data_IF_683980473333
#
_entry.id   IF_683980473333
#
_cell.length_a   1.000
_cell.length_b   1.000
_cell.length_c   1.000
_cell.angle_alpha   90.00
_cell.angle_beta   90.00
_cell.angle_gamma   90.00
#
_symmetry.space_group_name_H-M   'P 1'
#
loop_
_entity.id
_entity.type
_entity.pdbx_description
1 polymer ?
#
# COMPACT_ATOMS: atom_id res chain seq x y z
N UNK A 1 -14.64 15.42 29.81
CA UNK A 1 -14.04 14.73 28.62
C UNK A 1 -12.51 14.20 29.22
N UNK A 2 -11.75 12.77 29.35
CA UNK A 2 -11.27 12.35 29.87
C UNK A 2 -9.82 12.48 28.64
N UNK A 3 -8.86 11.89 29.37
CA UNK A 3 -7.37 11.77 28.29
C UNK A 3 -7.64 10.56 27.60
N UNK A 4 -6.85 10.89 26.38
CA UNK A 4 -5.77 9.47 25.70
C UNK A 4 -4.92 9.05 26.33
N UNK A 5 -4.22 8.17 25.86
CA UNK A 5 -2.73 8.01 26.23
C UNK A 5 -1.67 8.72 25.35
N UNK A 6 -2.02 9.84 24.54
CA UNK A 6 -1.12 10.86 23.62
C UNK A 6 -1.53 11.90 24.87
N UNK A 7 -2.67 12.03 25.97
CA UNK A 7 -2.93 12.80 27.17
C UNK A 7 -3.91 13.76 26.14
N UNK A 8 -4.19 13.70 25.27
CA UNK A 8 -5.46 14.65 24.26
C UNK A 8 -6.75 14.09 24.91
N UNK A 9 -7.54 15.51 24.72
CA UNK A 9 -9.40 15.25 25.52
C UNK A 9 -9.25 14.67 24.08
N UNK A 10 -11.05 13.47 24.71
CA UNK A 10 -11.83 12.88 24.02
C UNK A 10 -12.98 12.26 25.08
N UNK A 11 -14.02 13.08 24.07
CA UNK A 11 -15.15 12.60 24.45
C UNK A 11 -15.41 11.13 24.84
N UNK A 12 -16.09 10.70 25.63
CA UNK A 12 -16.94 8.98 26.23
C UNK A 12 -16.71 8.76 27.72
N UNK A 13 -17.35 7.60 27.60
CA UNK A 13 -16.72 6.72 29.10
C UNK A 13 -15.37 5.84 29.26
N UNK A 14 -14.88 6.05 30.33
CA UNK A 14 -13.66 5.40 30.86
C UNK A 14 -13.37 4.26 30.51
N UNK A 15 -14.55 3.44 30.26
CA UNK A 15 -14.35 2.19 29.59
C UNK A 15 -13.90 2.30 27.96
N UNK A 16 -14.95 3.36 27.57
CA UNK A 16 -14.52 3.64 26.08
C UNK A 16 -13.36 3.97 25.82
N UNK A 17 -13.11 5.12 26.26
CA UNK A 17 -11.14 5.44 26.66
C UNK A 17 -10.57 4.10 26.37
N UNK A 18 -9.99 3.71 27.21
CA UNK A 18 -9.61 2.55 27.58
C UNK A 18 -9.84 1.53 26.46
N UNK A 19 -10.77 1.44 26.04
CA UNK A 19 -10.86 0.52 24.80
C UNK A 19 -9.93 0.78 23.44
N UNK A 20 -10.54 2.03 23.19
CA UNK A 20 -10.05 2.90 22.03
C UNK A 20 -8.62 2.95 22.35
N UNK A 21 -7.48 3.17 23.80
CA UNK A 21 -6.36 3.06 23.47
C UNK A 21 -5.83 1.43 23.11
N UNK A 22 -6.48 0.76 23.90
CA UNK A 22 -5.99 -0.27 23.29
C UNK A 22 -6.02 -0.82 22.10
N UNK A 23 -7.20 -0.39 21.33
CA UNK A 23 -7.39 -0.39 19.95
C UNK A 23 -6.35 0.07 19.07
N UNK A 24 -5.90 1.30 19.55
CA UNK A 24 -4.84 2.41 19.29
C UNK A 24 -3.75 1.48 18.75
N UNK A 25 -3.13 0.84 19.85
CA UNK A 25 -1.66 -0.12 20.22
C UNK A 25 -2.09 -1.28 18.99
N UNK A 26 -3.07 -1.66 19.27
CA UNK A 26 -3.30 -3.05 17.88
C UNK A 26 -2.89 -2.26 16.55
N UNK A 27 -3.96 -1.00 16.19
CA UNK A 27 -3.90 -0.56 15.10
C UNK A 27 -1.97 -0.24 14.77
N UNK A 28 -1.62 0.30 15.58
CA UNK A 28 0.13 0.42 15.29
C UNK A 28 1.20 -0.95 15.22
N UNK A 29 0.53 -1.91 15.62
CA UNK A 29 1.22 -2.78 15.85
C UNK A 29 0.48 -3.80 14.55
N UNK A 30 -0.21 -3.04 13.87
CA UNK A 30 -1.40 -3.75 12.70
C UNK A 30 -2.02 -5.66 13.18
N UNK A 31 -2.01 -5.63 14.19
CA UNK A 31 -3.05 -6.51 14.89
C UNK A 31 -4.68 -6.63 14.50
N UNK A 32 -5.12 -7.61 14.40
CA UNK A 32 -6.59 -8.02 13.82
C UNK A 32 -7.22 -7.48 15.26
N UNK A 33 -6.73 -7.46 16.64
CA UNK A 33 -7.57 -7.36 17.44
C UNK A 33 -8.23 -5.77 17.45
N UNK A 34 -7.31 -4.76 16.70
CA UNK A 34 -8.05 -3.39 16.63
C UNK A 34 -9.43 -3.04 16.25
N UNK A 35 -10.12 -4.07 15.56
CA UNK A 35 -11.35 -4.32 15.05
C UNK A 35 -12.17 -5.01 16.47
N UNK A 36 -11.63 -5.78 17.67
CA UNK A 36 -12.74 -6.22 18.49
C UNK A 36 -12.33 -5.18 19.56
N UNK A 37 -11.38 -4.85 19.51
CA UNK A 37 -11.12 -3.55 20.40
C UNK A 37 -11.46 -1.75 19.96
N UNK A 38 -12.37 -1.79 19.04
CA UNK A 38 -12.78 -0.52 17.97
C UNK A 38 -14.22 -1.07 18.95
N UNK A 39 -14.74 -2.17 18.39
CA UNK A 39 -16.03 -2.08 18.38
C UNK A 39 -16.77 -2.46 20.21
N UNK A 40 -15.04 -2.76 21.09
CA UNK A 40 -15.81 -2.81 22.24
C UNK A 40 -16.15 -1.32 22.76
N UNK A 41 -14.94 -0.46 22.26
CA UNK A 41 -14.71 1.21 22.45
C UNK A 41 -16.51 1.94 22.27
N UNK A 42 -16.94 1.39 21.03
CA UNK A 42 -18.09 1.70 20.66
C UNK A 42 -19.37 1.15 21.63
N UNK A 43 -19.34 -0.32 21.67
CA UNK A 43 -20.01 -0.84 22.37
C UNK A 43 -20.72 0.11 24.13
N UNK A 44 -19.25 0.43 24.41
CA UNK A 44 -19.08 0.99 25.87
C UNK A 44 -19.77 2.48 25.97
N UNK A 45 -19.56 2.95 24.73
CA UNK A 45 -19.94 4.34 24.49
C UNK A 45 -20.40 4.80 22.77
N UNK A 46 -21.64 4.57 22.55
CA UNK A 46 -22.04 4.82 21.07
C UNK A 46 -21.56 6.33 21.00
N UNK A 47 -21.60 7.44 21.22
CA UNK A 47 -21.52 8.27 21.58
C UNK A 47 -19.56 9.13 21.49
N UNK A 48 -19.19 7.97 21.36
CA UNK A 48 -18.06 8.29 21.50
C UNK A 48 -17.58 8.68 20.06
N UNK A 49 -16.97 9.78 19.66
CA UNK A 49 -16.54 9.76 18.60
C UNK A 49 -15.37 9.75 18.10
N UNK A 50 -14.09 9.98 18.79
CA UNK A 50 -13.07 8.81 18.10
C UNK A 50 -13.51 7.47 18.07
N UNK A 51 -14.35 6.71 18.71
CA UNK A 51 -14.12 5.43 18.39
C UNK A 51 -14.62 5.52 17.27
N UNK A 52 -15.82 5.55 16.52
CA UNK A 52 -16.71 5.54 15.45
C UNK A 52 -15.91 6.49 14.41
N UNK A 53 -15.20 7.12 14.95
CA UNK A 53 -13.95 7.94 13.81
C UNK A 53 -12.96 6.57 13.74
N UNK A 54 -12.00 5.99 14.17
CA UNK A 54 -11.46 5.06 14.27
C UNK A 54 -12.00 3.96 13.49
N UNK A 55 -13.45 3.71 13.77
CA UNK A 55 -13.86 2.35 13.14
C UNK A 55 -14.08 2.45 11.49
N UNK A 56 -14.56 3.88 11.01
CA UNK A 56 -14.89 4.31 9.57
C UNK A 56 -13.07 4.63 9.02
N UNK A 57 -11.99 5.28 9.73
CA UNK A 57 -10.80 4.46 9.09
C UNK A 57 -10.19 3.59 8.87
N UNK A 58 -10.81 2.27 9.46
CA UNK A 58 -10.48 0.86 9.57
C UNK A 58 -11.12 0.70 8.17
N UNK A 59 -12.14 0.99 8.11
CA UNK A 59 -13.02 0.58 6.28
C UNK A 59 -12.47 1.31 5.20
N UNK A 60 -11.64 2.43 5.52
CA UNK A 60 -11.38 3.25 4.11
C UNK A 60 -9.78 2.85 4.07
N UNK A 61 -9.40 2.10 5.17
CA UNK A 61 -8.02 1.49 4.96
C UNK A 61 -7.91 0.57 4.24
N UNK A 62 -8.87 -0.37 4.00
CA UNK A 62 -9.23 -1.37 2.92
C UNK A 62 -8.63 -1.20 1.59
N UNK A 63 -9.04 0.26 1.28
CA UNK A 63 -9.27 0.82 -0.35
C UNK A 63 -10.02 0.15 -1.06
N UNK A 64 -11.44 -0.61 -0.34
CA UNK A 64 -12.46 -1.52 -1.03
C UNK A 64 -13.72 -0.56 -1.00
N UNK A 65 -14.29 -0.34 -2.43
CA UNK A 65 -15.60 0.58 -2.11
C UNK A 65 -16.57 0.40 -1.00
N UNK A 66 -17.15 -1.08 -0.98
CA UNK A 66 -17.91 -1.56 -0.19
C UNK A 66 -17.98 -1.22 1.35
N UNK A 67 -16.46 -1.50 1.39
CA UNK A 67 -15.89 -0.52 2.97
C UNK A 67 -16.21 0.58 3.19
N UNK A 68 -15.75 1.62 2.25
CA UNK A 68 -15.82 2.89 2.14
C UNK A 68 -17.10 3.48 2.45
N UNK A 69 -18.12 2.21 1.71
CA UNK A 69 -19.53 2.86 1.97
C UNK A 69 -20.09 2.46 3.36
N UNK A 70 -19.55 1.32 4.02
CA UNK A 70 -19.60 1.05 5.31
C UNK A 70 -19.27 2.03 5.97
N UNK A 71 -18.19 2.32 6.02
CA UNK A 71 -17.51 3.23 6.79
C UNK A 71 -18.61 4.88 7.15
N UNK A 72 -19.24 5.38 5.75
CA UNK A 72 -20.09 6.44 6.43
C UNK A 72 -20.85 6.44 7.16
N UNK A 73 -21.87 4.54 7.75
CA UNK A 73 -22.67 4.52 8.60
C UNK A 73 -21.99 4.88 9.98
N UNK A 74 -21.25 4.83 10.51
CA UNK A 74 -20.16 5.01 11.69
C UNK A 74 -20.04 6.33 11.98
N UNK A 75 -20.06 7.37 10.77
CA UNK A 75 -20.11 8.60 10.93
C UNK A 75 -21.52 9.53 10.71
N UNK A 76 -22.32 8.72 10.38
CA UNK A 76 -23.34 9.25 9.69
C UNK A 76 -23.92 10.41 10.58
N UNK A 77 -24.51 11.48 10.95
CA UNK A 77 -24.80 12.51 11.54
C UNK A 77 -24.57 13.23 13.18
N UNK A 78 -23.08 12.39 13.26
CA UNK A 78 -22.47 12.50 14.11
C UNK A 78 -21.61 14.24 13.85
N UNK A 79 -21.70 14.72 14.93
CA UNK A 79 -21.57 16.26 14.87
C UNK A 79 -20.14 16.30 16.22
N UNK A 80 -19.10 17.00 16.28
CA UNK A 80 -18.15 17.20 17.81
C UNK A 80 -18.60 19.15 18.15
N UNK A 81 -18.24 19.62 19.23
CA UNK A 81 -17.96 20.89 19.47
C UNK A 81 -16.23 20.97 19.65
N UNK A 82 -15.56 19.50 19.76
CA UNK A 82 -14.39 19.45 19.61
C UNK A 82 -13.79 19.68 18.81
N UNK A 83 -12.76 20.47 18.26
CA UNK A 83 -12.58 20.88 17.12
C UNK A 83 -11.39 19.76 16.37
N UNK A 84 -10.76 18.96 17.42
CA UNK A 84 -9.65 17.71 16.81
C UNK A 84 -11.15 16.85 16.09
N UNK A 85 -12.11 16.21 17.19
CA UNK A 85 -12.79 15.52 16.87
C UNK A 85 -13.77 15.38 15.25
N UNK A 86 -13.58 16.85 15.21
CA UNK A 86 -14.79 17.78 13.85
C UNK A 86 -13.90 17.70 12.92
N UNK A 87 -12.37 17.98 13.12
CA UNK A 87 -11.56 17.58 11.81
C UNK A 87 -11.45 16.37 11.48
N UNK A 88 -11.23 15.28 12.95
CA UNK A 88 -11.34 13.67 11.90
C UNK A 88 -12.73 13.62 10.82
N UNK A 89 -14.25 13.68 11.49
CA UNK A 89 -14.93 13.22 11.44
C UNK A 89 -15.13 14.35 9.36
N UNK A 90 -14.52 15.77 9.68
CA UNK A 90 -14.37 15.84 8.12
C UNK A 90 -13.15 15.27 7.07
N UNK A 91 -12.18 14.91 7.93
CA UNK A 91 -11.31 14.09 6.83
C UNK A 91 -12.08 13.04 6.32
N UNK A 92 -12.76 12.22 7.18
CA UNK A 92 -13.18 10.78 7.01
C UNK A 92 -14.14 11.06 5.78
N UNK A 93 -15.45 12.55 6.37
CA UNK A 93 -16.29 13.10 5.20
C UNK A 93 -15.90 12.81 3.57
N UNK A 94 -14.76 13.35 3.81
CA UNK A 94 -13.72 13.61 2.60
C UNK A 94 -13.33 12.48 2.04
N UNK A 95 -12.81 11.85 2.38
CA UNK A 95 -12.13 10.33 2.26
C UNK A 95 -13.54 9.84 1.29
N UNK A 96 -14.62 9.48 2.38
CA UNK A 96 -15.58 9.11 1.82
C UNK A 96 -15.74 9.31 0.52
N UNK A 97 -16.44 10.81 -0.23
CA UNK A 97 -16.63 11.12 -1.32
C UNK A 97 -15.77 11.46 -2.15
N UNK A 98 -14.28 10.84 -2.06
CA UNK A 98 -13.56 10.09 -3.16
C UNK A 98 -12.50 11.51 -3.03
N UNK A 99 -12.28 12.64 -2.30
CA UNK A 99 -11.13 13.57 -2.19
C UNK A 99 -10.51 13.24 -0.86
N UNK A 100 -9.34 12.63 -1.55
CA UNK A 100 -8.65 11.81 -0.78
C UNK A 100 -7.44 13.01 -0.77
N UNK A 101 -7.17 13.50 -1.16
CA UNK A 101 -5.97 15.16 -0.98
C UNK A 101 -7.01 15.58 -0.05
N UNK A 102 -8.20 15.91 -0.39
CA UNK A 102 -9.04 16.99 0.85
C UNK A 102 -8.52 16.12 2.02
N UNK A 103 -8.84 14.62 2.55
CA UNK A 103 -8.87 14.50 3.75
C UNK A 103 -7.52 14.48 4.35
N UNK A 104 -6.21 13.97 3.51
CA UNK A 104 -4.52 14.03 3.64
C UNK A 104 -4.44 15.37 4.25
N UNK A 105 -4.91 16.67 3.36
CA UNK A 105 -5.02 18.02 4.21
C UNK A 105 -5.18 18.32 5.14
N UNK A 106 -6.34 17.81 5.17
CA UNK A 106 -7.11 18.07 6.86
C UNK A 106 -6.63 17.47 8.16
N UNK A 107 -6.16 16.32 7.65
CA UNK A 107 -5.55 15.65 8.47
C UNK A 107 -3.98 16.04 8.82
N UNK A 108 -3.29 16.98 8.10
CA UNK A 108 -2.02 17.82 8.54
C UNK A 108 -2.61 19.01 9.01
N UNK A 109 -4.04 19.78 8.37
CA UNK A 109 -4.30 20.66 9.44
C UNK A 109 -4.66 20.55 10.96
N UNK A 110 -4.84 19.40 11.17
CA UNK A 110 -5.22 18.66 12.62
C UNK A 110 -4.36 18.66 13.08
N UNK A 111 -3.32 18.09 12.64
CA UNK A 111 -1.75 17.56 13.28
C UNK A 111 -1.10 19.15 13.19
N UNK A 112 -0.81 19.87 12.56
CA UNK A 112 -1.01 21.47 13.23
C UNK A 112 -1.10 21.48 14.72
N UNK A 113 -2.59 21.36 14.54
CA UNK A 113 -2.89 21.89 15.81
C UNK A 113 -3.13 20.48 17.08
N UNK A 114 -2.57 19.69 16.94
CA UNK A 114 -2.74 18.10 18.04
C UNK A 114 -1.45 17.51 17.46
N UNK A 115 -0.03 17.90 17.40
CA UNK A 115 0.79 17.02 16.66
C UNK A 115 1.10 15.81 17.71
N UNK A 116 0.75 15.57 18.80
CA UNK A 116 0.54 14.23 19.26
C UNK A 116 -0.97 13.17 19.00
N UNK A 117 -1.39 13.90 17.88
CA UNK A 117 -2.89 12.91 17.80
C UNK A 117 -1.80 11.35 16.62
N UNK A 118 -2.00 10.54 17.42
CA UNK A 118 -1.31 9.27 17.29
C UNK A 118 -2.53 8.88 15.80
N UNK A 119 -3.61 8.88 15.72
CA UNK A 119 -4.44 8.25 14.83
C UNK A 119 -4.80 9.01 13.63
N UNK A 120 -4.15 10.09 13.78
CA UNK A 120 -4.35 10.94 12.46
C UNK A 120 -2.63 11.33 12.01
N UNK A 121 -1.60 11.04 12.78
CA UNK A 121 -0.26 10.43 12.06
C UNK A 121 -0.60 9.36 11.43
N UNK A 122 -1.20 8.15 11.99
CA UNK A 122 -1.00 6.53 11.19
C UNK A 122 -2.22 6.46 10.27
N UNK A 123 -3.18 7.37 10.63
CA UNK A 123 -4.17 7.06 9.10
C UNK A 123 -3.70 8.08 8.22
N UNK A 124 -3.27 9.17 7.97
CA UNK A 124 -2.86 10.30 7.32
C UNK A 124 -1.73 9.72 6.74
N UNK A 125 -1.03 9.25 7.46
CA UNK A 125 1.01 8.21 6.77
C UNK A 125 0.21 7.43 5.94
N UNK A 126 -0.81 6.29 6.57
CA UNK A 126 -1.81 5.09 5.14
C UNK A 126 -2.32 5.95 3.97
N UNK A 127 -3.17 7.19 4.01
CA UNK A 127 -3.62 7.78 2.90
C UNK A 127 -2.16 8.67 1.79
N UNK A 128 -1.26 8.90 2.78
CA UNK A 128 -0.36 9.51 1.88
C UNK A 128 0.42 8.25 1.13
N UNK A 129 0.75 7.03 1.09
CA UNK A 129 0.48 6.20 0.59
C UNK A 129 0.23 5.49 -0.47
N UNK A 130 -1.70 5.73 -0.34
CA UNK A 130 -2.41 5.55 -1.27
C UNK A 130 -2.00 6.20 -2.41
N UNK A 131 -1.90 7.86 -1.87
CA UNK A 131 -1.73 9.05 -2.94
C UNK A 131 -0.71 8.62 -3.43
N UNK A 132 0.68 8.22 -3.13
CA UNK A 132 1.79 8.10 -3.51
C UNK A 132 2.71 9.52 -3.67
N UNK A 133 2.12 10.10 -2.12
CA UNK A 133 2.28 11.41 -1.94
C UNK A 133 4.24 11.34 -0.81
N UNK A 134 4.69 10.53 -1.31
CA UNK A 134 6.33 10.07 -0.96
C UNK A 134 6.68 11.73 0.42
N UNK A 135 6.88 12.75 -0.36
CA UNK A 135 7.31 13.95 0.35
C UNK A 135 5.91 14.12 1.80
N UNK A 136 4.78 14.01 1.92
CA UNK A 136 3.92 14.51 2.63
C UNK A 136 3.85 13.24 3.51
N UNK A 137 3.71 11.73 3.33
CA UNK A 137 4.57 10.47 4.05
C UNK A 137 5.48 10.94 5.04
N UNK A 138 6.39 11.18 4.36
CA UNK A 138 8.12 11.36 5.39
C UNK A 138 7.38 12.60 6.27
N UNK A 139 6.97 13.75 5.40
CA UNK A 139 7.02 14.99 5.88
C UNK A 139 6.15 14.86 7.25
N UNK A 140 4.82 14.67 7.14
CA UNK A 140 4.12 14.08 8.30
C UNK A 140 5.29 13.61 9.60
N UNK A 141 5.60 12.90 9.51
CA UNK A 141 6.07 12.40 10.99
C UNK A 141 7.44 13.01 11.59
N UNK A 142 7.88 13.75 10.28
CA UNK A 142 9.18 14.79 10.47
C UNK A 142 8.47 15.88 11.42
N UNK A 143 7.47 16.58 10.89
CA UNK A 143 6.73 17.52 11.42
C UNK A 143 6.73 17.29 13.27
N UNK A 144 6.07 15.98 13.48
CA UNK A 144 5.48 15.61 14.46
C UNK A 144 6.11 14.88 15.72
N UNK A 145 7.55 14.67 15.34
CA UNK A 145 8.63 14.04 16.03
C UNK A 145 9.04 14.86 16.71
N UNK A 146 9.47 16.24 17.02
CA UNK A 146 9.78 16.89 18.12
C UNK A 146 8.77 17.54 19.46
N UNK A 147 7.42 17.24 19.18
CA UNK A 147 6.02 17.52 20.15
C UNK A 147 6.07 15.91 20.95
N UNK A 148 6.54 14.91 20.63
CA UNK A 148 6.85 13.70 21.44
C UNK A 148 7.95 13.63 22.06
N UNK A 149 8.05 13.07 22.86
CA UNK A 149 8.75 12.59 24.18
C UNK A 149 9.23 10.90 23.91
N UNK A 150 10.86 11.38 23.57
CA UNK A 150 11.40 10.00 23.14
C UNK A 150 11.15 8.50 24.16
N UNK A 151 10.71 9.00 25.14
CA UNK A 151 10.79 7.88 26.39
C UNK A 151 9.01 7.56 26.27
N UNK A 152 7.98 7.99 25.24
CA UNK A 152 6.11 7.67 25.27
C UNK A 152 6.24 6.10 25.01
N UNK A 153 5.49 5.47 25.31
CA UNK A 153 6.00 4.45 25.32
C UNK A 153 5.15 4.24 23.21
N UNK A 154 4.50 5.06 22.75
CA UNK A 154 4.31 4.93 21.00
C UNK A 154 4.97 5.62 20.36
N UNK A 155 6.12 6.07 20.89
CA UNK A 155 7.19 6.93 19.83
C UNK A 155 8.11 6.13 19.11
N UNK A 156 8.47 4.68 19.35
CA UNK A 156 8.96 3.53 18.38
C UNK A 156 7.85 3.18 17.05
N UNK A 157 6.70 3.50 17.43
CA UNK A 157 6.02 3.55 15.83
C UNK A 157 5.75 4.65 15.09
N UNK A 158 6.41 5.80 15.73
CA UNK A 158 6.85 7.22 15.33
C UNK A 158 7.98 7.01 13.98
N UNK A 159 9.21 6.22 14.90
CA UNK A 159 10.31 6.04 14.02
C UNK A 159 9.72 4.92 12.92
N UNK A 160 8.97 3.80 12.90
CA UNK A 160 8.56 2.94 12.16
C UNK A 160 8.18 3.78 10.81
N UNK A 161 7.11 4.86 11.24
CA UNK A 161 6.35 5.45 10.05
C UNK A 161 7.28 6.36 9.52
N UNK A 162 8.54 6.89 10.08
CA UNK A 162 9.44 7.94 9.63
C UNK A 162 10.62 7.37 8.52
N UNK A 163 10.74 6.12 8.93
CA UNK A 163 11.90 4.62 8.35
C UNK A 163 11.27 4.79 7.19
N UNK A 164 9.67 4.45 7.18
CA UNK A 164 9.13 4.38 5.55
C UNK A 164 8.79 5.75 4.84
N UNK A 165 8.42 6.39 5.06
CA UNK A 165 8.35 8.06 4.51
C UNK A 165 9.94 8.37 3.93
N UNK A 166 11.26 7.71 4.78
CA UNK A 166 12.22 8.21 4.57
C UNK A 166 12.61 7.71 3.41
N UNK A 167 12.62 5.77 3.37
CA UNK A 167 12.67 5.10 2.35
C UNK A 167 12.18 5.47 0.86
N UNK A 168 10.76 5.74 0.70
CA UNK A 168 10.21 6.27 -0.10
C UNK A 168 10.70 7.54 -0.55
N UNK A 169 11.80 8.42 0.19
CA UNK A 169 11.91 9.98 -0.26
C UNK A 169 13.41 9.21 -0.79
N UNK A 170 14.18 7.61 -0.99
CA UNK A 170 15.77 7.47 -1.68
C UNK A 170 16.53 7.55 -0.17
N UNK A 171 15.99 8.08 1.11
CA UNK A 171 17.14 7.81 2.03
C UNK A 171 17.26 6.86 2.65
N UNK A 172 17.84 6.04 1.81
CA UNK A 172 17.63 4.55 2.41
C UNK A 172 18.24 4.19 3.89
N UNK A 173 19.73 4.84 3.86
CA UNK A 173 20.56 4.65 5.23
C UNK A 173 20.04 5.70 6.40
N UNK A 174 19.26 6.51 6.01
CA UNK A 174 18.36 7.27 7.41
C UNK A 174 17.15 6.27 7.55
N UNK A 175 16.47 5.95 6.53
CA UNK A 175 15.24 4.94 6.38
C UNK A 175 15.85 3.60 7.28
N UNK A 176 16.74 2.64 7.16
CA UNK A 176 17.27 1.96 7.88
C UNK A 176 17.28 1.89 9.53
N UNK A 177 18.38 3.54 9.60
CA UNK A 177 18.80 3.91 10.87
C UNK A 177 17.37 3.78 11.74
N UNK A 178 16.24 4.54 11.23
CA UNK A 178 14.93 4.99 11.80
C UNK A 178 14.73 3.72 12.33
N UNK A 179 14.16 2.63 11.49
CA UNK A 179 13.37 1.88 11.42
C UNK A 179 14.27 0.29 12.56
N UNK A 180 15.19 -0.06 12.58
CA UNK A 180 16.16 -0.18 13.76
C UNK A 180 15.75 0.40 14.39
N UNK A 181 16.27 1.31 15.06
CA UNK A 181 15.71 2.12 16.23
C UNK A 181 14.31 2.03 16.67
N UNK A 182 13.22 1.86 15.49
CA UNK A 182 11.86 1.64 15.88
C UNK A 182 11.61 0.13 16.36
N UNK A 183 12.26 -0.94 16.11
CA UNK A 183 12.22 -2.06 16.31
C UNK A 183 13.14 -2.59 17.99
N UNK A 184 13.86 -1.41 18.14
CA UNK A 184 14.77 -1.63 19.33
C UNK A 184 13.56 -1.16 20.84
N UNK A 185 12.25 -0.17 20.00
CA UNK A 185 11.80 0.28 20.75
C UNK A 185 10.54 -0.60 21.14
N UNK A 186 9.93 -1.80 19.83
CA UNK A 186 9.25 -2.60 20.19
C UNK A 186 9.79 -3.65 18.71
N UNK A 187 9.81 -4.87 19.31
CA UNK A 187 10.41 -5.86 18.49
C UNK A 187 8.93 -6.56 17.71
N UNK A 188 7.95 -5.87 17.71
CA UNK A 188 6.92 -6.66 16.92
C UNK A 188 6.30 -5.16 16.40
N UNK A 189 6.98 -4.13 15.89
CA UNK A 189 6.83 -3.16 15.13
C UNK A 189 6.64 -4.01 13.55
N UNK A 190 6.19 -4.79 13.27
CA UNK A 190 5.84 -5.19 11.67
C UNK A 190 5.96 -4.35 10.81
N UNK A 191 5.59 -2.99 10.67
CA UNK A 191 5.28 -1.62 9.64
C UNK A 191 7.34 -1.55 9.71
N UNK A 192 7.89 -1.08 10.59
CA UNK A 192 9.04 -0.58 10.61
C UNK A 192 9.78 -1.99 10.68
N UNK A 193 9.48 -3.31 10.60
CA UNK A 193 10.26 -4.17 9.97
C UNK A 193 10.45 -4.26 8.54
N UNK A 194 9.03 -4.14 7.77
CA UNK A 194 8.95 -3.72 6.72
C UNK A 194 9.54 -2.90 5.64
N UNK A 195 9.41 -1.89 6.52
CA UNK A 195 10.05 -0.19 6.19
C UNK A 195 11.89 -0.48 6.23
N UNK A 196 12.38 -1.30 6.76
CA UNK A 196 13.69 -2.12 6.81
C UNK A 196 14.04 -3.26 5.76
N UNK A 197 13.24 -3.89 5.49
CA UNK A 197 12.81 -4.56 4.05
C UNK A 197 13.03 -4.10 3.19
N UNK A 198 12.63 -2.82 2.81
CA UNK A 198 12.84 -2.00 1.91
C UNK A 198 14.00 -1.45 1.40
N UNK A 199 14.21 -1.29 2.47
CA UNK A 199 15.97 -0.42 2.27
C UNK A 199 17.00 -1.58 1.58
N UNK A 200 17.05 -2.30 2.08
CA UNK A 200 17.31 -3.60 1.18
C UNK A 200 17.42 -3.89 -0.13
N UNK A 201 15.76 -3.82 -0.10
CA UNK A 201 15.22 -4.06 -1.78
C UNK A 201 15.71 -3.23 -2.55
N UNK A 202 15.26 -1.85 -1.93
CA UNK A 202 15.85 -0.71 -3.24
C UNK A 202 17.03 -0.52 -3.18
N UNK A 203 18.23 -1.18 -2.42
CA UNK A 203 19.42 -1.05 -2.38
C UNK A 203 20.31 -2.08 -3.18
N UNK A 204 19.13 -3.51 -3.50
CA UNK A 204 19.89 -4.30 -4.20
C UNK A 204 20.37 -5.57 -3.19
N UNK A 205 20.04 -5.05 -2.19
CA UNK A 205 20.83 -6.54 -0.97
C UNK A 205 19.81 -7.48 -0.54
N UNK A 206 19.78 -8.02 -1.49
CA UNK A 206 18.70 -9.10 -1.57
C UNK A 206 18.89 -10.12 -0.56
N UNK A 207 20.16 -10.62 -0.33
CA UNK A 207 20.68 -11.60 0.44
C UNK A 207 20.12 -11.29 1.78
N UNK A 208 21.33 -10.17 2.27
CA UNK A 208 21.18 -9.39 3.25
C UNK A 208 19.53 -9.38 3.86
N UNK A 209 18.48 -8.77 2.87
CA UNK A 209 17.27 -8.31 2.93
C UNK A 209 16.41 -9.91 3.64
N UNK A 210 16.39 -10.86 2.41
CA UNK A 210 16.14 -12.78 3.41
C UNK A 210 16.83 -12.82 4.79
N UNK A 211 18.01 -12.63 5.09
CA UNK A 211 18.46 -13.17 6.23
C UNK A 211 17.47 -11.90 7.32
N UNK A 212 17.99 -10.28 7.08
CA UNK A 212 17.25 -9.75 8.06
C UNK A 212 15.52 -10.57 8.00
N UNK A 213 14.71 -10.46 7.13
CA UNK A 213 13.21 -11.09 7.27
C UNK A 213 13.36 -11.88 8.41
N UNK A 214 14.42 -13.00 8.23
CA UNK A 214 14.44 -14.31 8.62
C UNK A 214 14.61 -14.09 10.27
N UNK A 215 15.44 -13.42 10.51
CA UNK A 215 15.64 -12.74 11.90
C UNK A 215 14.72 -12.42 12.86
N UNK A 216 13.86 -11.57 11.80
CA UNK A 216 12.79 -11.14 12.37
C UNK A 216 11.57 -12.13 12.45
N UNK A 217 11.92 -13.04 11.76
CA UNK A 217 10.11 -13.52 11.60
C UNK A 217 8.93 -14.07 12.65
N UNK A 218 9.83 -14.13 14.31
CA UNK A 218 9.19 -14.27 15.24
C UNK A 218 7.90 -13.12 15.36
N UNK A 219 8.42 -11.99 14.90
CA UNK A 219 7.44 -10.86 14.90
C UNK A 219 6.23 -10.95 13.93
N UNK A 220 6.71 -10.79 12.68
CA UNK A 220 6.12 -10.40 11.26
C UNK A 220 5.24 -11.67 11.27
N UNK A 221 5.90 -13.25 11.21
CA UNK A 221 5.28 -13.91 10.68
C UNK A 221 3.49 -14.65 11.65
N UNK A 222 3.67 -14.31 12.40
CA UNK A 222 2.33 -13.95 13.57
C UNK A 222 1.54 -13.39 12.73
N UNK A 223 0.06 -13.96 13.22
CA UNK A 223 -0.79 -13.16 12.89
C UNK A 223 -0.86 -11.72 13.07
N UNK A 224 -0.64 -11.07 11.56
CA UNK A 224 -0.97 -9.44 11.68
C UNK A 224 -1.50 -9.12 10.03
N UNK A 225 -1.84 -7.73 9.85
CA UNK A 225 -2.01 -7.33 8.61
C UNK A 225 -1.01 -7.54 7.84
N UNK A 226 0.06 -7.46 8.67
CA UNK A 226 1.31 -7.17 6.79
C UNK A 226 2.22 -8.50 7.07
N UNK A 227 1.77 -9.31 7.50
CA UNK A 227 2.14 -11.12 7.12
C UNK A 227 2.26 -11.14 5.51
N UNK A 228 1.38 -10.89 4.85
CA UNK A 228 1.75 -11.74 3.58
C UNK A 228 2.20 -10.59 2.73
N UNK A 229 2.08 -9.40 3.01
CA UNK A 229 2.97 -8.26 2.55
C UNK A 229 4.72 -8.52 2.81
N UNK A 230 4.63 -9.17 3.79
CA UNK A 230 6.51 -9.07 4.27
C UNK A 230 6.34 -10.68 4.04
N UNK A 231 5.95 -11.52 4.00
CA UNK A 231 5.92 -12.79 2.87
C UNK A 231 6.11 -12.19 1.16
N UNK A 232 5.69 -11.48 0.37
CA UNK A 232 5.51 -10.67 -0.91
C UNK A 232 7.08 -10.13 -0.76
N UNK A 233 8.05 -9.53 0.03
CA UNK A 233 8.93 -9.07 0.05
C UNK A 233 10.05 -9.86 -0.13
N UNK A 234 10.09 -10.99 0.72
CA UNK A 234 11.02 -12.06 0.66
C UNK A 234 10.93 -12.97 -0.92
N UNK A 235 9.49 -13.53 -1.14
CA UNK A 235 9.46 -14.04 -2.44
C UNK A 235 10.42 -12.92 -3.94
N UNK A 236 10.16 -11.49 -3.56
CA UNK A 236 10.89 -10.56 -4.54
C UNK A 236 12.14 -10.60 -4.52
N UNK A 237 12.86 -11.09 -3.02
CA UNK A 237 14.38 -10.79 -2.91
C UNK A 237 14.66 -12.08 -3.49
N UNK A 238 14.15 -13.37 -3.37
CA UNK A 238 14.29 -14.50 -3.87
C UNK A 238 13.95 -14.74 -5.30
N UNK A 239 13.17 -14.01 -6.50
CA UNK A 239 13.39 -13.85 -7.55
C UNK A 239 14.52 -12.88 -8.07
N UNK A 240 14.46 -11.80 -7.71
CA UNK A 240 15.45 -11.36 -8.01
C UNK A 240 17.38 -11.82 -7.82
N UNK A 241 17.41 -12.80 -7.05
CA UNK A 241 18.08 -14.07 -7.00
C UNK A 241 17.90 -14.85 -7.84
N UNK A 242 17.16 -15.27 -8.64
CA UNK A 242 17.17 -16.01 -9.49
C UNK A 242 15.98 -17.73 -9.40
N UNK A 243 15.66 -17.58 -6.91
CA UNK A 243 15.28 -18.71 -7.03
C UNK A 243 13.91 -18.89 -7.42
N UNK A 244 13.43 -18.79 -8.49
CA UNK A 244 11.74 -19.35 -9.11
C UNK A 244 11.43 -20.59 -8.12
N UNK A 245 11.84 -21.34 -7.30
CA UNK A 245 11.64 -22.66 -6.49
C UNK A 245 11.05 -21.67 -5.20
N UNK A 246 11.63 -20.81 -4.67
CA UNK A 246 11.23 -20.39 -3.18
C UNK A 246 10.37 -19.34 -3.40
N UNK A 247 10.26 -18.29 -4.52
CA UNK A 247 9.38 -17.32 -4.84
C UNK A 247 7.79 -18.05 -4.98
N UNK A 248 7.92 -19.45 -5.96
CA UNK A 248 6.63 -20.18 -6.03
C UNK A 248 6.45 -21.02 -4.84
N UNK A 249 6.89 -21.35 -3.77
CA UNK A 249 6.95 -22.37 -2.33
C UNK A 249 6.27 -20.90 -1.79
N UNK A 250 6.49 -19.54 -1.21
CA UNK A 250 5.53 -18.37 -0.99
C UNK A 250 4.69 -18.60 -1.05
N UNK A 251 4.27 -18.07 -2.76
CA UNK A 251 3.54 -17.56 -3.65
C UNK A 251 1.86 -18.75 -2.80
N UNK A 252 2.65 -20.21 -3.12
CA UNK A 252 1.47 -21.12 -2.91
C UNK A 252 0.88 -20.68 -0.75
N UNK A 253 2.36 -21.16 -0.21
CA UNK A 253 1.97 -21.22 1.30
C UNK A 253 1.10 -20.07 1.90
N UNK A 254 1.65 -18.49 1.22
CA UNK A 254 1.38 -17.35 1.90
C UNK A 254 0.13 -17.01 1.11
N UNK A 255 0.46 -16.16 -0.32
CA UNK A 255 -0.10 -15.38 -1.10
C UNK A 255 -1.28 -15.96 -1.74
N UNK A 256 -1.51 -17.11 -1.94
CA UNK A 256 -2.77 -17.99 -2.80
C UNK A 256 -3.50 -18.83 -1.43
N UNK A 257 -3.45 -18.36 -0.26
CA UNK A 257 -4.36 -18.74 0.40
C UNK A 257 -5.53 -18.01 0.66
N UNK A 258 -6.65 -18.98 1.02
CA UNK A 258 -7.95 -18.50 1.09
C UNK A 258 -8.22 -17.09 1.57
N UNK A 259 -7.52 -17.20 2.71
CA UNK A 259 -7.44 -15.52 3.66
C UNK A 259 -6.68 -14.54 2.68
N UNK A 260 -5.85 -14.42 2.10
CA UNK A 260 -5.16 -13.57 1.68
C UNK A 260 -5.71 -13.12 0.35
N UNK A 261 -6.32 -14.56 -0.03
CA UNK A 261 -7.71 -13.87 -1.46
C UNK A 261 -8.56 -13.26 -1.29
N UNK A 262 -8.77 -13.10 0.07
CA UNK A 262 -10.10 -12.09 0.25
C UNK A 262 -9.86 -10.45 0.41
N UNK A 263 -8.67 -9.95 0.46
CA UNK A 263 -8.84 -8.13 0.90
C UNK A 263 -7.61 -7.75 -0.47
N UNK A 264 -7.99 -6.95 -1.66
CA UNK A 264 -7.27 -6.52 -2.62
C UNK A 264 -6.08 -6.09 -2.14
N UNK A 265 -5.84 -5.78 -1.22
CA UNK A 265 -3.76 -5.17 -1.06
C UNK A 265 -3.71 -6.61 -1.01
N UNK A 266 -3.77 -7.67 -0.71
CA UNK A 266 -2.94 -8.84 -0.48
C UNK A 266 -3.09 -9.48 -1.72
N UNK A 267 -4.21 -9.80 -2.81
CA UNK A 267 -4.50 -10.01 -3.75
C UNK A 267 -3.40 -9.13 -4.80
N UNK A 268 -3.55 -8.07 -4.59
CA UNK A 268 -1.85 -7.21 -5.01
C UNK A 268 -0.89 -7.92 -5.59
N UNK A 269 -0.07 -8.21 -3.88
CA UNK A 269 0.96 -8.84 -3.54
C UNK A 269 1.23 -10.07 -4.91
N UNK A 270 0.11 -11.33 -4.53
CA UNK A 270 -0.22 -12.19 -5.57
C UNK A 270 -0.04 -11.56 -6.79
N UNK A 271 -0.81 -10.81 -7.41
CA UNK A 271 -0.84 -10.72 -8.94
C UNK A 271 0.55 -10.30 -9.36
N UNK A 272 1.03 -9.47 -8.73
CA UNK A 272 2.62 -8.62 -9.20
C UNK A 272 3.90 -9.85 -8.67
N UNK A 273 3.28 -10.53 -7.60
CA UNK A 273 4.62 -11.78 -7.81
C UNK A 273 4.29 -12.63 -8.95
N UNK A 274 2.61 -13.22 -9.57
CA UNK A 274 2.87 -14.25 -10.17
C UNK A 274 3.36 -13.26 -12.33
N UNK A 275 2.92 -12.49 -11.85
CA UNK A 275 3.18 -11.40 -12.96
C UNK A 275 4.82 -11.26 -13.07
N UNK A 276 5.50 -11.21 -12.21
CA UNK A 276 6.66 -10.88 -12.27
C UNK A 276 7.49 -12.12 -12.88
N UNK A 277 7.30 -13.43 -12.42
CA UNK A 277 7.32 -14.81 -13.31
C UNK A 277 6.71 -15.24 -14.41
N UNK A 278 6.13 -14.88 -14.54
CA UNK A 278 5.13 -14.38 -15.87
C UNK A 278 5.85 -13.76 -16.92
N UNK A 279 6.75 -12.49 -16.83
CA UNK A 279 7.45 -12.08 -17.61
C UNK A 279 9.15 -12.37 -17.69
N UNK A 280 9.13 -12.95 -16.67
CA UNK A 280 10.38 -14.14 -16.32
C UNK A 280 10.10 -15.30 -17.30
N UNK A 281 8.82 -15.42 -17.93
CA UNK A 281 8.82 -16.90 -18.62
C UNK A 281 8.58 -18.40 -17.53
N UNK A 282 8.33 -17.86 -16.63
CA UNK A 282 8.53 -19.34 -15.27
C UNK A 282 6.81 -19.32 -15.90
N UNK A 283 6.10 -21.00 -15.85
CA UNK A 283 5.61 -21.80 -15.93
C UNK A 283 5.16 -20.96 -14.11
N UNK A 284 4.04 -21.05 -14.18
CA UNK A 284 3.34 -20.42 -12.68
C UNK A 284 2.21 -21.46 -12.93
N UNK A 285 1.86 -22.65 -13.61
CA UNK A 285 0.45 -23.21 -13.74
C UNK A 285 -0.85 -22.74 -13.57
N UNK A 286 -1.80 -23.19 -12.61
CA UNK A 286 -3.18 -22.78 -12.22
C UNK A 286 -2.93 -22.20 -11.94
N UNK A 287 -2.12 -21.25 -11.16
CA UNK A 287 -1.96 -20.01 -10.11
C UNK A 287 -3.11 -19.04 -10.24
N UNK A 288 -3.01 -18.51 -11.82
CA UNK A 288 -3.58 -17.42 -11.99
C UNK A 288 -5.00 -17.39 -11.68
N UNK A 289 -5.92 -18.42 -12.08
CA UNK A 289 -7.02 -18.65 -11.93
C UNK A 289 -8.16 -18.58 -10.56
N UNK A 290 -7.61 -18.94 -9.59
CA UNK A 290 -7.95 -18.67 -8.06
C UNK A 290 -7.73 -17.02 -7.76
N UNK A 291 -6.80 -16.26 -8.02
CA UNK A 291 -6.53 -15.23 -8.16
C UNK A 291 -7.62 -14.18 -9.12
N UNK A 292 -7.89 -14.49 -9.73
CA UNK A 292 -8.79 -14.33 -11.10
C UNK A 292 -10.27 -14.20 -10.61
N UNK A 293 -10.58 -15.33 -10.33
CA UNK A 293 -11.96 -15.47 -9.94
C UNK A 293 -12.13 -14.29 -8.62
N UNK A 294 -10.81 -14.45 -7.17
CA UNK A 294 -11.21 -14.14 -6.54
C UNK A 294 -11.07 -12.68 -6.71
N UNK A 295 -10.49 -11.89 -7.91
CA UNK A 295 -10.67 -10.38 -7.85
C UNK A 295 -12.51 -10.28 -8.82
N UNK A 296 -12.91 -11.05 -9.80
CA UNK A 296 -14.05 -10.94 -10.32
C UNK A 296 -15.17 -10.76 -9.31
N UNK A 297 -14.28 -11.55 -8.00
CA UNK A 297 -15.78 -11.89 -7.03
C UNK A 297 -16.19 -10.05 -6.78
N UNK A 298 -15.07 -9.35 -6.60
CA UNK A 298 -14.94 -8.08 -5.75
C UNK A 298 -16.10 -7.05 -6.49
N UNK A 299 -16.13 -6.27 -5.89
CA UNK A 299 -16.86 -4.65 -5.91
C UNK A 299 -16.33 -4.24 -7.39
N UNK A 300 -16.94 -4.05 -8.65
CA UNK A 300 -16.46 -3.07 -9.86
C UNK A 300 -16.13 -1.80 -10.11
N UNK A 301 -16.64 -1.06 -8.84
CA UNK A 301 -16.30 0.09 -8.49
C UNK A 301 -15.20 0.72 -8.54
N UNK A 302 -14.66 1.71 -9.55
CA UNK A 302 -13.21 2.01 -10.10
C UNK A 302 -13.16 3.09 -8.50
N UNK A 303 -12.57 2.83 -7.51
CA UNK A 303 -12.73 3.08 -6.43
C UNK A 303 -10.96 3.49 -6.14
N UNK A 304 -10.39 2.46 -6.24
CA UNK A 304 -8.65 3.04 -6.14
C UNK A 304 -8.10 1.95 -7.34
N UNK A 305 -7.59 2.91 -7.90
CA UNK A 305 -6.93 2.50 -9.80
C UNK A 305 -5.75 1.40 -9.43
N UNK A 306 -5.12 1.58 -8.64
CA UNK A 306 -4.27 0.99 -7.83
C UNK A 306 -4.75 -0.67 -7.80
N UNK A 307 -5.94 -0.94 -7.21
CA UNK A 307 -6.46 -2.19 -7.18
C UNK A 307 -7.05 -2.58 -8.49
N UNK A 308 -7.65 -1.92 -9.60
CA UNK A 308 -8.02 -1.78 -10.89
C UNK A 308 -6.92 -2.66 -11.81
N UNK A 309 -5.59 -1.92 -11.43
CA UNK A 309 -4.72 -2.52 -12.34
C UNK A 309 -4.08 -4.00 -11.77
N UNK A 310 -3.76 -4.06 -10.77
CA UNK A 310 -3.71 -5.68 -10.23
C UNK A 310 -5.04 -6.77 -10.76
N UNK A 311 -5.90 -6.47 -10.84
CA UNK A 311 -7.33 -7.31 -11.36
C UNK A 311 -6.99 -7.06 -12.74
N UNK A 312 -6.20 -5.61 -13.61
CA UNK A 312 -5.57 -6.15 -14.86
C UNK A 312 -4.92 -7.45 -15.49
N UNK A 313 -3.76 -7.24 -14.44
CA UNK A 313 -2.73 -8.25 -14.26
C UNK A 313 -3.74 -9.65 -14.30
N UNK A 314 -4.54 -10.37 -12.71
CA UNK A 314 -4.47 -11.18 -13.01
C UNK A 314 -5.54 -11.60 -14.34
N UNK A 315 -6.43 -11.16 -14.49
CA UNK A 315 -7.27 -11.39 -15.95
C UNK A 315 -6.62 -11.78 -16.79
N UNK A 316 -5.67 -10.96 -17.34
CA UNK A 316 -4.52 -10.90 -18.36
C UNK A 316 -3.61 -12.02 -18.13
N UNK A 317 -3.03 -12.45 -16.97
CA UNK A 317 -2.69 -13.70 -16.58
C UNK A 317 -2.93 -14.89 -16.64
N UNK A 318 -4.24 -15.15 -16.20
CA UNK A 318 -5.94 -16.10 -16.15
C UNK A 318 -5.81 -16.28 -18.09
N UNK A 319 -5.44 -15.42 -18.65
CA UNK A 319 -5.98 -15.68 -20.44
C UNK A 319 -7.45 -14.87 -20.63
N UNK A 320 -8.47 -14.57 -19.59
CA UNK A 320 -9.13 -13.86 -19.25
C UNK A 320 -9.35 -12.07 -20.16
N UNK A 321 -8.95 -11.89 -21.00
CA UNK A 321 -8.69 -11.08 -21.71
C UNK A 321 -9.81 -9.84 -22.38
N UNK A 322 -10.74 -10.46 -22.41
CA UNK A 322 -12.19 -10.21 -22.71
C UNK A 322 -12.55 -9.01 -21.38
N UNK A 323 -12.41 -9.88 -20.13
CA UNK A 323 -12.36 -9.47 -18.90
C UNK A 323 -11.42 -8.28 -18.57
N UNK A 324 -10.49 -8.32 -18.89
CA UNK A 324 -9.57 -7.24 -18.61
C UNK A 324 -9.68 -5.75 -19.75
N UNK A 325 -9.83 -6.41 -20.51
CA UNK A 325 -10.44 -4.98 -21.92
C UNK A 325 -11.88 -4.71 -21.42
N UNK A 326 -12.90 -5.27 -20.62
CA UNK A 326 -14.22 -4.82 -19.99
C UNK A 326 -13.76 -4.09 -18.53
N UNK A 327 -12.88 -4.05 -17.88
CA UNK A 327 -12.12 -3.18 -16.60
C UNK A 327 -11.72 -2.09 -17.18
N UNK A 328 -11.11 -1.92 -18.55
CA UNK A 328 -10.38 -0.71 -19.07
C UNK A 328 -11.74 0.08 -19.66
N UNK A 329 -12.92 -0.24 -20.39
CA UNK A 329 -13.95 -0.07 -20.98
C UNK A 329 -14.43 0.72 -19.48
N UNK A 330 -14.68 0.47 -18.34
CA UNK A 330 -15.21 0.88 -17.37
C UNK A 330 -14.18 1.99 -16.45
N UNK A 331 -13.08 2.20 -16.67
CA UNK A 331 -12.11 3.05 -16.28
C UNK A 331 -12.65 3.47 -17.06
N UNK A 332 -12.09 4.02 -18.99
CA UNK A 332 -12.72 4.89 -18.93
C UNK A 332 -14.14 5.97 -19.35
N UNK A 333 -15.14 4.86 -18.77
CA UNK A 333 -16.71 5.65 -18.49
C UNK A 333 -16.16 6.15 -17.54
N UNK A 334 -15.74 5.62 -16.55
CA UNK A 334 -15.53 6.48 -15.17
C UNK A 334 -14.62 7.65 -14.95
N UNK A 335 -13.66 7.90 -15.78
CA UNK A 335 -13.35 9.01 -16.39
C UNK A 335 -13.64 10.49 -16.81
N UNK A 336 -14.18 9.53 -17.76
CA UNK A 336 -15.99 10.76 -18.59
C UNK A 336 -16.77 11.18 -17.48
N UNK A 337 -16.95 10.45 -16.51
CA UNK A 337 -17.98 10.45 -15.97
C UNK A 337 -17.88 12.13 -14.95
N UNK A 338 -19.67 13.07 -14.99
CA UNK A 338 -19.48 13.95 -13.86
C UNK A 338 -18.75 13.68 -12.60
N UNK A 339 -19.82 12.64 -11.80
CA UNK A 339 -19.34 12.26 -10.45
C UNK A 339 -18.09 11.51 -10.21
N UNK A 340 -17.22 11.26 -11.25
CA UNK A 340 -15.94 10.79 -10.50
C UNK A 340 -14.96 11.41 -9.55
N UNK A 341 -14.55 10.40 -8.92
CA UNK A 341 -13.92 10.47 -7.88
C UNK A 341 -12.74 11.66 -7.86
N UNK A 342 -12.71 12.42 -7.17
CA UNK A 342 -11.81 13.79 -7.22
C UNK A 342 -9.80 13.03 -7.34
N UNK A 343 -9.66 12.59 -6.53
CA UNK A 343 -8.41 12.18 -6.04
C UNK A 343 -7.70 10.73 -7.38
N UNK A 344 -9.01 9.68 -7.01
CA UNK A 344 -8.67 8.62 -7.91
C UNK A 344 -9.29 8.90 -9.14
N UNK A 345 -10.13 9.90 -9.82
CA UNK A 345 -9.99 10.46 -11.08
C UNK A 345 -8.89 11.01 -11.57
N UNK A 346 -8.19 12.10 -11.10
CA UNK A 346 -7.42 12.55 -11.34
C UNK A 346 -5.89 11.33 -12.18
N UNK A 347 -5.63 10.76 -10.79
CA UNK A 347 -4.79 9.19 -11.15
C UNK A 347 -4.73 8.25 -12.74
N UNK A 348 -6.34 8.19 -12.16
CA UNK A 348 -6.73 7.30 -13.48
C UNK A 348 -6.66 7.92 -14.71
N UNK A 349 -6.65 9.10 -14.94
CA UNK A 349 -6.60 9.60 -16.41
C UNK A 349 -5.56 9.77 -16.91
N UNK A 350 -4.27 10.74 -15.52
CA UNK A 350 -3.26 10.75 -15.69
C UNK A 350 -2.23 9.53 -16.35
N UNK A 351 -2.50 9.00 -15.18
CA UNK A 351 -1.42 7.21 -15.72
C UNK A 351 -2.25 5.77 -15.59
N UNK A 352 -3.34 5.54 -14.64
CA UNK A 352 -4.39 4.66 -14.63
C UNK A 352 -4.60 4.08 -15.88
N UNK A 353 -5.51 4.67 -16.39
CA UNK A 353 -6.05 4.45 -17.78
C UNK A 353 -4.92 3.67 -18.97
N UNK A 354 -3.65 4.58 -18.89
CA UNK A 354 -2.90 4.22 -19.83
C UNK A 354 -2.09 2.87 -19.97
N UNK A 355 -1.75 2.86 -18.26
CA UNK A 355 -1.61 1.73 -17.78
C UNK A 355 -2.57 0.48 -17.95
N UNK A 356 -3.60 0.70 -17.69
CA UNK A 356 -4.41 -0.24 -18.22
C UNK A 356 -4.67 -0.77 -19.34
N UNK A 357 -4.56 0.24 -20.57
CA UNK A 357 -4.72 -0.07 -22.03
C UNK A 357 -3.09 -0.45 -22.13
N UNK A 358 -2.17 -0.60 -21.57
CA UNK A 358 -0.73 -0.98 -21.56
C UNK A 358 -0.83 -2.39 -21.39
N UNK A 359 -1.13 -2.54 -20.65
CA UNK A 359 -1.04 -4.36 -20.02
C UNK A 359 -2.58 -5.12 -20.66
N UNK A 360 -3.35 -4.36 -21.00
CA UNK A 360 -4.24 -5.31 -22.05
C UNK A 360 -3.57 -5.05 -23.24
N UNK A 361 -3.09 -4.53 -23.61
CA UNK A 361 -2.42 -4.25 -25.03
C UNK A 361 -0.93 -5.82 -25.07
N UNK A 362 -0.16 -5.27 -24.06
CA UNK A 362 0.66 -6.45 -23.74
C UNK A 362 0.16 -7.94 -23.33
N UNK A 363 -1.01 -8.22 -22.80
CA UNK A 363 -1.84 -9.44 -22.89
C UNK A 363 -2.29 -9.96 -24.54
N UNK A 364 -2.19 -8.77 -25.27
CA UNK A 364 -2.71 -9.34 -27.33
C UNK A 364 -1.48 -9.69 -27.34
N UNK A 365 -0.06 -9.25 -27.06
CA UNK A 365 0.91 -9.34 -27.46
C UNK A 365 1.59 -8.51 -28.43
N UNK A 366 1.15 -6.84 -28.55
CA UNK A 366 1.10 -6.04 -29.04
C UNK A 366 2.29 -5.32 -28.17
N UNK A 367 3.48 -5.47 -28.35
CA UNK A 367 4.35 -4.76 -27.23
C UNK A 367 5.26 -3.97 -27.90
N UNK A 368 4.48 -3.29 -28.97
CA UNK A 368 5.01 -2.11 -29.75
C UNK A 368 3.81 -1.05 -29.05
N UNK A 369 2.51 -1.13 -28.99
CA UNK A 369 1.69 -0.47 -28.46
C UNK A 369 1.67 -0.30 -26.79
N UNK A 370 2.17 -1.21 -26.51
CA UNK A 370 2.64 -1.41 -24.86
C UNK A 370 3.78 -0.30 -24.42
N UNK A 371 4.70 -0.06 -25.27
CA UNK A 371 5.99 0.77 -25.29
C UNK A 371 5.32 2.10 -25.65
N UNK A 372 4.20 2.33 -26.53
CA UNK A 372 4.09 3.70 -26.93
C UNK A 372 3.53 4.25 -25.94
N UNK A 373 2.95 3.41 -25.18
CA UNK A 373 1.67 4.05 -24.14
C UNK A 373 2.10 4.16 -22.81
N UNK A 374 3.21 3.38 -22.34
CA UNK A 374 3.36 3.24 -20.93
C UNK A 374 5.11 4.44 -21.18
N UNK A 375 5.81 4.24 -22.39
CA UNK A 375 7.31 5.03 -21.91
C UNK A 375 6.99 6.67 -21.93
N UNK A 376 6.16 7.31 -21.91
CA UNK A 376 5.88 8.46 -21.87
C UNK A 376 5.72 8.72 -20.39
N UNK A 377 4.58 8.08 -19.97
CA UNK A 377 4.41 8.10 -18.71
C UNK A 377 5.24 7.61 -17.56
N UNK A 378 5.96 6.87 -17.86
CA UNK A 378 6.90 5.63 -17.22
C UNK A 378 7.41 6.59 -15.49
N UNK A 379 7.39 8.20 -16.00
CA UNK A 379 7.98 8.50 -14.36
C UNK A 379 6.72 9.01 -13.62
N UNK A 380 5.36 8.58 -14.33
CA UNK A 380 4.22 9.55 -13.15
C UNK A 380 4.05 8.26 -12.58
N UNK A 381 4.42 7.02 -12.53
CA UNK A 381 3.45 5.96 -11.66
C UNK A 381 2.88 5.94 -10.55
N UNK A 382 3.50 7.07 -9.76
CA UNK A 382 3.47 7.26 -7.99
C UNK A 382 1.98 7.79 -7.82
N UNK A 383 1.65 8.38 -8.47
CA UNK A 383 0.49 9.21 -8.76
C UNK A 383 -1.11 8.21 -8.55
N UNK A 384 -0.86 6.70 -8.80
CA UNK A 384 -1.78 6.03 -8.21
C UNK A 384 -1.58 5.16 -7.08
N UNK A 385 -0.62 5.34 -6.14
CA UNK A 385 0.27 5.00 -4.95
C UNK A 385 1.03 3.68 -5.12
N UNK A 386 0.90 2.83 -4.01
CA UNK A 386 1.88 1.83 -3.76
C UNK A 386 3.09 2.50 -3.34
N UNK A 387 3.93 1.47 -3.27
CA UNK A 387 5.24 1.55 -3.01
C UNK A 387 6.30 1.43 -4.16
N UNK A 388 7.89 1.70 -3.84
CA UNK A 388 8.63 1.45 -5.05
C UNK A 388 8.71 0.40 -5.60
N UNK A 389 8.80 -0.72 -4.52
CA UNK A 389 8.45 -1.83 -4.94
C UNK A 389 7.81 -2.35 -5.51
N UNK A 390 6.29 -2.23 -5.49
CA UNK A 390 5.14 -2.40 -5.71
C UNK A 390 5.07 -2.07 -7.00
N UNK A 391 5.04 -0.77 -7.57
CA UNK A 391 5.03 -0.03 -8.72
C UNK A 391 5.63 -0.42 -9.27
N UNK A 392 7.26 -0.88 -9.50
CA UNK A 392 8.13 -2.01 -9.89
C UNK A 392 7.76 -2.83 -11.64
N UNK A 393 6.77 -3.64 -10.86
CA UNK A 393 6.02 -4.24 -11.98
C UNK A 393 5.50 -3.97 -13.18
N UNK A 394 5.46 -2.31 -13.26
CA UNK A 394 4.75 -2.07 -14.14
C UNK A 394 6.11 -1.72 -15.23
N UNK A 395 7.60 -1.29 -14.08
CA UNK A 395 8.32 -0.81 -14.98
C UNK A 395 9.02 -2.29 -15.35
N UNK A 396 8.79 -2.90 -15.24
CA UNK A 396 9.04 -4.60 -15.11
C UNK A 396 8.60 -4.78 -16.74
N UNK A 397 7.51 -4.58 -16.74
CA UNK A 397 5.72 -4.88 -18.21
C UNK A 397 7.14 -4.08 -18.87
N UNK A 398 6.99 -3.01 -18.89
CA UNK A 398 7.58 -2.08 -19.81
C UNK A 398 8.55 -2.05 -20.60
N UNK A 399 9.76 -2.63 -19.60
CA UNK A 399 11.47 -3.02 -20.35
C UNK A 399 11.14 -4.64 -21.21
N UNK A 400 10.13 -5.27 -20.87
CA UNK A 400 9.97 -6.88 -21.48
C UNK A 400 9.16 -6.56 -22.84
N UNK A 401 7.98 -5.47 -22.60
CA UNK A 401 7.51 -4.79 -23.83
C UNK A 401 8.69 -4.67 -25.05
N UNK A 402 9.77 -3.46 -24.27
CA UNK A 402 10.53 -3.34 -25.35
C UNK A 402 11.72 -4.26 -25.52
N UNK A 403 11.73 -5.21 -25.20
CA UNK A 403 12.12 -6.30 -25.35
C UNK A 403 11.73 -7.25 -26.52
N UNK A 404 10.89 -7.74 -26.35
CA UNK A 404 10.02 -8.00 -27.17
C UNK A 404 9.14 -7.42 -28.74
N UNK A 405 9.40 -5.97 -28.45
CA UNK A 405 9.03 -5.18 -29.36
C UNK A 405 10.23 -5.05 -30.43
N UNK A 406 11.71 -5.97 -30.32
CA UNK A 406 12.93 -5.53 -30.64
C UNK A 406 13.61 -4.18 -30.52
N UNK A 407 12.85 -3.20 -29.08
CA UNK A 407 13.66 -2.12 -28.81
C UNK A 407 15.20 -2.03 -28.36
N UNK A 408 15.65 -2.62 -29.11
CA UNK A 408 16.93 -2.73 -28.50
C UNK A 408 17.36 -1.80 -27.17
N UNK A 409 17.80 -0.59 -28.21
CA UNK A 409 18.47 1.21 -27.92
C UNK A 409 17.74 1.60 -26.56
N UNK A 410 16.18 1.22 -26.60
CA UNK A 410 15.42 1.61 -25.44
C UNK A 410 15.18 0.69 -24.11
N UNK A 411 16.08 -0.17 -24.29
CA UNK A 411 15.82 -1.90 -23.66
C UNK A 411 17.29 -1.42 -22.83
N UNK A 412 18.23 -1.12 -23.50
CA UNK A 412 20.10 -0.51 -22.94
C UNK A 412 19.08 1.12 -21.90
N UNK A 413 18.85 1.80 -22.35
CA UNK A 413 18.21 3.20 -21.89
C UNK A 413 17.52 2.30 -20.12
N UNK A 414 16.68 1.61 -20.18
CA UNK A 414 16.09 1.15 -19.39
C UNK A 414 16.49 0.28 -18.24
N UNK A 415 17.20 -0.83 -18.40
CA UNK A 415 18.17 -1.29 -17.76
C UNK A 415 19.23 -0.32 -17.21
N UNK A 416 19.93 0.71 -18.16
CA UNK A 416 20.36 1.86 -17.49
C UNK A 416 20.20 2.35 -16.04
N UNK A 417 18.67 2.91 -16.72
CA UNK A 417 18.10 3.72 -15.29
C UNK A 417 17.63 2.67 -13.90
N UNK A 418 17.38 1.40 -14.33
CA UNK A 418 17.47 0.79 -13.13
C UNK A 418 18.67 0.29 -12.68
N UNK A 419 19.54 -0.01 -13.25
CA UNK A 419 21.09 -0.48 -12.15
C UNK A 419 21.51 1.15 -11.84
N UNK A 420 21.39 1.76 -12.63
CA UNK A 420 21.50 3.24 -11.68
C UNK A 420 20.89 3.28 -9.98
N UNK A 421 19.66 2.71 -10.51
CA UNK A 421 18.66 2.80 -9.15
C UNK A 421 19.00 1.86 -8.07
N UNK A 422 19.44 0.54 -8.68
CA UNK A 422 19.37 -0.58 -7.62
C UNK A 422 21.00 -1.59 -8.45
N UNK A 423 22.14 -0.81 -8.27
CA UNK A 423 23.33 -1.38 -8.74
C UNK A 423 23.11 -2.88 -8.90
N UNK A 424 22.87 -4.03 -7.96
CA UNK A 424 22.47 -5.51 -7.94
C UNK A 424 21.87 -6.24 -8.25
N UNK A 425 20.72 -5.20 -9.20
CA UNK A 425 19.72 -6.32 -9.70
C UNK A 425 20.10 -7.05 -10.65
N UNK A 426 20.36 -8.10 -10.23
CA UNK A 426 20.75 -9.45 -10.93
C UNK A 426 20.19 -9.68 -12.32
N UNK A 427 18.38 -9.21 -12.20
CA UNK A 427 17.37 -9.26 -13.12
C UNK A 427 17.62 -8.22 -14.41
N UNK A 428 17.82 -7.05 -13.97
CA UNK A 428 18.18 -6.23 -14.82
C UNK A 428 19.47 -6.08 -15.75
N UNK A 429 20.92 -6.91 -14.96
CA UNK A 429 21.87 -7.49 -15.64
C UNK A 429 21.62 -8.12 -16.38
N UNK A 430 20.36 -9.09 -16.28
CA UNK A 430 20.35 -10.51 -17.42
C UNK A 430 19.99 -9.78 -18.61
N UNK A 431 18.76 -8.72 -18.56
CA UNK A 431 17.64 -8.33 -19.33
C UNK A 431 18.57 -7.58 -20.40
N UNK A 432 19.95 -7.18 -19.65
CA UNK A 432 21.24 -6.25 -20.30
C UNK A 432 21.89 -7.48 -21.30
N UNK A 433 21.84 -8.35 -21.27
CA UNK A 433 22.32 -9.28 -21.83
C UNK A 433 21.98 -10.24 -23.19
N UNK A 434 20.97 -10.37 -23.10
CA UNK A 434 19.97 -10.67 -24.04
C UNK A 434 19.64 -9.80 -25.13
N UNK A 435 20.42 -8.57 -25.07
CA UNK A 435 20.18 -7.91 -26.46
C UNK A 435 21.69 -7.93 -27.37
#
# INVERSE_FOLDING_TARGET
MLKDQTGLLMAGSEEAVAHYNRAIGHLLAFQPEVVGQTEAARAADPSCVMAQALRAYLGLMSSEYPDAVNAARFVRGLTSSDAREALHLSAIGQWIAGDWHGASRTLDDLLGRYPRDILALSVGHQLDFFLGEAGNLRGRITRALPHWDPNHHLYGYLLGMQAFGLEECGQYEAAEKAGRAAIAHHADDVWAIHAVGHTYEMRGLFEEGIDFLDSQSASWASSNFLKVHTSWHKAIFALEQQDYGAALAICDETLSSDQSLRTALEMADAGSLLWRLHLDEVDVGARWEPLAEAWASKDPTCWYVFNDLHTILAMVGAGRQAEAEAIVARMEASVLSPERLVSNGLAMASAGLPVAQALTAFGRGDYEQTVSIMAPIRHQLSIFGGSHAQRDVFQRTLLVAARRAGQTAFVQILCQERLEARPNSVWAAAQRRHL
#
